data_IF_794499215918
#
_entry.id   IF_794499215918
#
_cell.length_a   1.000
_cell.length_b   1.000
_cell.length_c   1.000
_cell.angle_alpha   90.00
_cell.angle_beta   90.00
_cell.angle_gamma   90.00
#
_symmetry.space_group_name_H-M   'P 1'
#
loop_
_entity.id
_entity.type
_entity.pdbx_description
1 polymer ?
#
# COMPACT_ATOMS: atom_id res chain seq x y z
N UNK A 1 -8.87 -2.16 31.58
CA UNK A 1 -7.79 -3.33 31.48
C UNK A 1 -8.17 -4.06 30.20
N UNK A 2 -7.94 -3.35 28.63
CA UNK A 2 -8.53 -4.01 27.52
C UNK A 2 -7.80 -5.36 27.98
N UNK A 3 -8.87 -6.62 27.27
CA UNK A 3 -8.20 -7.64 27.06
C UNK A 3 -7.57 -7.75 25.89
N UNK A 4 -5.81 -7.93 26.17
CA UNK A 4 -5.33 -7.73 24.66
C UNK A 4 -5.24 -8.76 24.08
N UNK A 5 -5.68 -8.74 22.71
CA UNK A 5 -6.51 -9.31 21.89
C UNK A 5 -5.07 -10.53 21.30
N UNK A 6 -5.69 -11.81 20.89
CA UNK A 6 -5.00 -12.50 21.01
C UNK A 6 -4.69 -12.59 19.00
N UNK A 7 -3.44 -12.65 18.74
CA UNK A 7 -2.75 -12.83 17.40
C UNK A 7 -3.84 -14.52 16.76
N UNK A 8 -4.24 -14.59 15.95
CA UNK A 8 -5.02 -15.91 15.24
C UNK A 8 -3.96 -17.03 15.00
N UNK A 9 -4.10 -17.82 15.46
CA UNK A 9 -3.41 -19.67 15.65
C UNK A 9 -3.11 -19.72 14.07
N UNK A 10 -1.89 -20.10 13.83
CA UNK A 10 -1.59 -20.18 12.36
C UNK A 10 -1.23 -18.98 12.09
N UNK A 11 -1.23 -18.28 12.40
CA UNK A 11 -0.30 -16.37 11.94
C UNK A 11 0.72 -15.78 12.22
N UNK A 12 2.19 -15.36 11.50
CA UNK A 12 2.86 -14.60 11.96
C UNK A 12 2.21 -12.93 11.83
N UNK A 13 2.67 -12.39 12.77
CA UNK A 13 2.11 -10.78 13.25
C UNK A 13 2.33 -10.29 14.45
N UNK A 14 2.96 -9.25 14.53
CA UNK A 14 2.71 -8.44 16.11
C UNK A 14 1.34 -8.21 15.80
N UNK A 15 1.01 -8.44 17.85
CA UNK A 15 -0.51 -7.30 18.11
C UNK A 15 -0.62 -6.31 17.74
N UNK A 16 0.26 -5.11 17.47
CA UNK A 16 0.28 -3.83 17.27
C UNK A 16 -0.34 -3.85 15.68
N UNK A 17 0.26 -4.81 14.84
CA UNK A 17 -0.11 -5.34 13.53
C UNK A 17 -1.76 -5.72 13.57
N UNK A 18 -2.21 -6.50 14.43
CA UNK A 18 -3.72 -6.95 14.28
C UNK A 18 -4.15 -5.58 14.87
N UNK A 19 -4.20 -4.63 16.06
CA UNK A 19 -5.05 -3.82 15.99
C UNK A 19 -4.87 -2.89 14.66
N UNK A 20 -3.96 -3.00 14.06
CA UNK A 20 -4.03 -1.43 13.05
C UNK A 20 -4.75 -2.02 11.90
N UNK A 21 -4.67 -3.54 11.74
CA UNK A 21 -5.57 -4.55 10.70
C UNK A 21 -6.93 -3.90 11.23
N UNK A 22 -7.31 -4.16 12.52
CA UNK A 22 -8.80 -3.81 12.55
C UNK A 22 -9.19 -2.55 12.69
N UNK A 23 -8.36 -1.47 12.95
CA UNK A 23 -8.78 -0.19 12.86
C UNK A 23 -9.23 -0.16 11.78
N UNK A 24 -8.29 -0.05 10.70
CA UNK A 24 -8.68 0.10 9.51
C UNK A 24 -10.03 -0.99 8.66
N UNK A 25 -9.93 -2.08 8.97
CA UNK A 25 -11.57 -3.55 8.83
C UNK A 25 -12.50 -2.81 9.29
N UNK A 26 -12.81 -1.57 10.44
CA UNK A 26 -13.74 -1.10 11.12
C UNK A 26 -14.69 -0.26 10.39
N UNK A 27 -13.63 0.79 10.01
CA UNK A 27 -14.06 1.58 8.95
C UNK A 27 -14.90 1.20 7.91
N UNK A 28 -13.95 0.45 7.09
CA UNK A 28 -14.35 -0.21 5.86
C UNK A 28 -15.89 -1.20 5.87
N UNK A 29 -15.84 -1.83 6.72
CA UNK A 29 -17.09 -2.59 7.15
C UNK A 29 -18.16 -1.75 7.47
N UNK A 30 -18.02 -0.96 8.09
CA UNK A 30 -19.33 0.18 8.45
C UNK A 30 -20.15 0.76 7.34
N UNK A 31 -18.95 1.35 6.41
CA UNK A 31 -18.88 1.90 5.15
C UNK A 31 -20.12 0.61 4.38
N UNK A 32 -19.22 -0.40 4.40
CA UNK A 32 -20.23 -1.90 3.63
C UNK A 32 -21.48 -2.44 4.28
N UNK A 33 -21.48 -1.84 5.21
CA UNK A 33 -22.39 -2.52 6.51
C UNK A 33 -23.92 -1.24 5.48
N UNK A 34 -23.88 -0.02 5.86
CA UNK A 34 -24.38 1.12 5.50
C UNK A 34 -24.90 0.91 4.18
N UNK A 35 -24.13 0.05 2.98
CA UNK A 35 -24.27 0.19 1.43
C UNK A 35 -24.45 -1.11 1.50
N UNK A 36 -24.91 -1.69 2.71
CA UNK A 36 -24.84 -3.44 1.99
C UNK A 36 -25.88 -3.94 1.09
N UNK A 37 -27.31 -3.32 0.73
CA UNK A 37 -28.09 -3.67 -0.06
C UNK A 37 -27.70 -2.84 -1.61
N UNK A 38 -27.23 -1.52 -1.41
CA UNK A 38 -26.50 -1.76 -2.98
C UNK A 38 -25.35 -3.09 -3.52
N UNK A 39 -24.70 -3.66 -2.03
CA UNK A 39 -23.51 -4.45 -3.01
C UNK A 39 -24.13 -5.98 -2.87
N UNK A 40 -25.17 -6.19 -2.58
CA UNK A 40 -26.86 -6.92 -2.82
C UNK A 40 -27.22 -7.32 -4.25
N UNK A 41 -27.01 -5.78 -4.86
CA UNK A 41 -28.02 -5.47 -5.74
C UNK A 41 -27.12 -5.68 -7.16
N UNK A 42 -28.20 -5.69 -8.40
CA UNK A 42 -27.11 -6.55 -9.69
C UNK A 42 -26.02 -5.62 -9.89
N UNK A 43 -25.29 -6.04 -10.94
CA UNK A 43 -24.08 -5.41 -11.69
C UNK A 43 -24.34 -3.90 -12.43
N UNK A 44 -25.60 -4.24 -13.06
CA UNK A 44 -26.27 -3.30 -13.99
C UNK A 44 -27.30 -1.87 -13.06
N UNK A 45 -27.24 -2.81 -11.80
CA UNK A 45 -28.27 -0.96 -10.75
C UNK A 45 -27.22 -0.52 -10.16
N UNK A 46 -25.52 -1.31 -9.98
CA UNK A 46 -24.37 -0.45 -9.16
C UNK A 46 -23.57 0.14 -10.68
N UNK A 47 -24.05 0.10 -11.94
CA UNK A 47 -23.17 0.78 -12.77
C UNK A 47 -22.96 2.29 -12.90
N UNK A 48 -24.06 3.15 -12.66
CA UNK A 48 -24.18 4.00 -12.52
C UNK A 48 -23.51 4.91 -11.88
N UNK A 49 -23.07 4.01 -10.20
CA UNK A 49 -22.49 4.63 -9.50
C UNK A 49 -20.72 4.51 -9.48
N UNK A 50 -20.74 2.91 -10.19
CA UNK A 50 -19.30 2.51 -10.33
C UNK A 50 -18.73 3.45 -11.70
N UNK A 51 -19.58 3.68 -12.84
CA UNK A 51 -18.76 4.16 -13.65
C UNK A 51 -17.88 5.54 -13.67
N UNK A 52 -18.34 6.67 -13.20
CA UNK A 52 -17.54 7.79 -12.53
C UNK A 52 -16.14 7.07 -11.96
N UNK A 53 -16.21 6.13 -11.02
CA UNK A 53 -14.92 5.65 -10.15
C UNK A 53 -14.16 4.91 -11.32
N UNK A 54 -14.76 4.10 -12.17
CA UNK A 54 -13.93 2.76 -12.59
C UNK A 54 -13.35 4.27 -13.53
N UNK A 55 -13.83 5.03 -14.36
CA UNK A 55 -13.07 6.22 -15.54
C UNK A 55 -11.92 6.79 -14.47
N UNK A 56 -12.27 7.35 -13.52
CA UNK A 56 -11.48 8.14 -12.64
C UNK A 56 -10.02 7.22 -12.17
N UNK A 57 -10.17 6.29 -11.72
CA UNK A 57 -9.25 5.06 -11.52
C UNK A 57 -8.35 4.66 -12.72
N UNK A 58 -9.08 4.30 -13.94
CA UNK A 58 -8.86 3.57 -14.74
C UNK A 58 -7.59 4.72 -15.66
N UNK A 59 -8.43 6.07 -15.65
CA UNK A 59 -7.32 7.21 -16.34
C UNK A 59 -5.89 8.22 -15.45
N UNK A 60 -6.07 7.37 -14.42
CA UNK A 60 -5.45 8.31 -13.55
C UNK A 60 -3.81 8.37 -14.33
N UNK A 61 -2.88 9.13 -14.68
CA UNK A 61 -1.95 9.10 -14.71
C UNK A 61 -1.04 10.04 -14.30
N UNK A 62 0.54 10.06 -14.33
CA UNK A 62 1.52 10.70 -13.81
C UNK A 62 1.65 12.15 -14.06
N UNK A 63 0.41 13.02 -13.74
CA UNK A 63 1.08 14.55 -13.83
C UNK A 63 -0.05 14.89 -12.45
N UNK A 64 0.33 16.24 -12.38
CA UNK A 64 -0.52 17.05 -11.06
C UNK A 64 -1.51 17.27 -11.43
N UNK A 65 -1.55 17.76 -12.70
CA UNK A 65 -2.88 18.25 -13.43
C UNK A 65 -3.79 17.22 -13.32
N UNK A 66 -3.32 15.77 -14.16
CA UNK A 66 -4.66 14.91 -14.58
C UNK A 66 -5.12 14.23 -12.81
N UNK A 67 -3.96 14.26 -12.13
CA UNK A 67 -4.34 13.59 -10.83
C UNK A 67 -5.23 14.66 -9.73
N UNK A 68 -4.93 15.76 -10.00
CA UNK A 68 -6.05 16.89 -9.20
C UNK A 68 -7.45 16.86 -10.06
N UNK A 69 -7.72 17.19 -11.47
CA UNK A 69 -8.54 16.63 -12.18
C UNK A 69 -9.35 15.48 -11.79
N UNK A 70 -8.81 14.43 -11.41
CA UNK A 70 -9.49 13.11 -11.39
C UNK A 70 -10.04 13.15 -10.10
N UNK A 71 -9.27 13.67 -9.02
CA UNK A 71 -9.76 13.98 -7.45
C UNK A 71 -10.68 14.93 -7.20
N UNK A 72 -10.61 15.97 -7.78
CA UNK A 72 -12.09 17.29 -8.16
C UNK A 72 -12.86 16.21 -8.46
N UNK A 73 -13.18 15.26 -9.75
CA UNK A 73 -14.10 14.66 -10.14
C UNK A 73 -14.51 13.82 -8.62
N UNK A 74 -13.50 12.58 -8.19
CA UNK A 74 -13.95 11.69 -7.19
C UNK A 74 -14.88 12.41 -5.87
N UNK A 75 -13.71 13.61 -5.85
CA UNK A 75 -14.46 14.69 -4.56
C UNK A 75 -16.06 15.16 -4.96
N UNK A 76 -16.20 15.38 -5.60
CA UNK A 76 -17.70 16.00 -6.14
C UNK A 76 -18.47 14.90 -6.38
N UNK A 77 -18.48 13.47 -7.20
CA UNK A 77 -19.41 12.68 -6.94
C UNK A 77 -19.55 12.15 -5.86
N UNK A 78 -18.37 12.01 -5.18
CA UNK A 78 -18.61 11.46 -3.46
C UNK A 78 -19.95 12.61 -2.63
N UNK A 79 -19.54 13.81 -2.70
CA UNK A 79 -20.30 14.88 -2.26
C UNK A 79 -21.26 14.96 -2.48
N UNK A 80 -21.82 14.58 -4.41
CA UNK A 80 -23.02 14.29 -4.88
C UNK A 80 -23.94 13.09 -4.12
N UNK A 81 -23.17 11.87 -4.28
CA UNK A 81 -23.62 10.70 -3.47
C UNK A 81 -24.10 10.92 -1.67
N UNK A 82 -23.30 11.65 -1.36
CA UNK A 82 -23.47 11.73 0.16
C UNK A 82 -24.74 12.93 0.29
N UNK A 83 -24.75 13.84 -0.56
CA UNK A 83 -26.39 14.40 -0.38
C UNK A 83 -27.40 13.62 -0.71
N UNK A 84 -27.47 12.76 -1.66
CA UNK A 84 -28.46 12.00 -1.55
C UNK A 84 -28.63 10.63 -0.71
N UNK A 85 -27.54 10.52 -0.46
CA UNK A 85 -27.73 9.73 0.87
C UNK A 85 -26.45 8.69 1.57
N UNK A 86 -26.16 8.26 2.80
CA UNK A 86 -24.81 7.99 3.18
C UNK A 86 -25.02 6.50 2.57
N UNK A 87 -25.81 5.73 2.16
CA UNK A 87 -25.37 4.19 1.84
C UNK A 87 -24.61 4.44 0.39
N UNK A 88 -25.52 5.53 -0.50
CA UNK A 88 -24.57 5.62 -2.07
C UNK A 88 -23.38 5.92 -1.57
N UNK A 89 -23.15 7.43 -0.78
CA UNK A 89 -22.32 7.47 -0.04
C UNK A 89 -20.95 6.58 0.07
N UNK A 90 -21.53 5.36 1.18
CA UNK A 90 -20.85 4.51 1.60
C UNK A 90 -20.34 3.20 0.87
N UNK A 91 -20.94 3.69 -0.43
CA UNK A 91 -20.83 2.20 -1.74
C UNK A 91 -19.58 2.91 -2.11
N UNK A 92 -19.91 4.31 -2.72
CA UNK A 92 -19.19 4.81 -3.61
C UNK A 92 -17.61 4.68 -3.03
N UNK A 93 -17.05 5.12 -1.71
CA UNK A 93 -16.13 5.34 -0.89
C UNK A 93 -15.39 3.55 -0.69
N UNK A 94 -15.86 2.89 -0.30
CA UNK A 94 -15.42 1.17 -0.77
C UNK A 94 -15.49 1.20 -1.92
N UNK A 95 -16.30 1.53 -3.10
CA UNK A 95 -15.77 0.77 -4.12
C UNK A 95 -14.24 1.46 -5.11
N UNK A 96 -14.36 3.05 -4.44
CA UNK A 96 -13.07 3.82 -4.86
C UNK A 96 -11.83 2.98 -4.16
N UNK A 97 -12.12 2.80 -2.60
CA UNK A 97 -11.03 2.39 -2.03
C UNK A 97 -10.27 0.35 -2.95
N UNK A 98 -11.35 -0.47 -3.17
CA UNK A 98 -11.14 -1.56 -3.74
C UNK A 98 -10.79 -1.28 -4.96
N UNK A 99 -11.08 -0.22 -5.88
CA UNK A 99 -10.78 0.07 -7.62
C UNK A 99 -9.27 0.37 -7.42
N UNK A 100 -8.81 1.29 -6.62
CA UNK A 100 -7.39 1.93 -6.66
C UNK A 100 -6.95 0.86 -5.95
N UNK A 101 -6.74 0.03 -4.84
CA UNK A 101 -6.30 -1.42 -4.83
C UNK A 101 -6.29 -2.61 -5.62
N UNK A 102 -6.71 -2.15 -6.56
CA UNK A 102 -6.94 -3.56 -7.72
C UNK A 102 -6.01 -3.25 -8.88
N UNK A 103 -5.26 -1.96 -8.49
CA UNK A 103 -4.62 -1.44 -9.54
C UNK A 103 -3.05 -2.25 -9.47
N UNK A 104 -2.88 -2.72 -7.58
CA UNK A 104 -1.93 -2.89 -6.80
C UNK A 104 -0.97 -4.01 -7.92
N UNK A 105 -1.64 -5.50 -8.56
CA UNK A 105 -0.88 -5.96 -9.24
C UNK A 105 0.34 -5.71 -10.05
N UNK A 106 -0.44 -4.41 -11.44
CA UNK A 106 0.45 -3.53 -12.05
C UNK A 106 0.94 -2.60 -12.01
N UNK A 107 1.37 -2.17 -10.50
CA UNK A 107 2.26 -1.09 -9.94
C UNK A 107 3.42 -1.74 -9.57
N UNK A 108 3.60 -3.17 -10.06
CA UNK A 108 5.19 -3.58 -9.28
C UNK A 108 6.46 -3.02 -10.60
N UNK A 109 5.52 -2.67 -11.95
CA UNK A 109 6.02 -2.83 -13.29
C UNK A 109 6.27 -0.97 -13.42
N UNK A 110 5.22 -0.57 -12.73
CA UNK A 110 5.15 1.00 -12.98
C UNK A 110 4.97 1.52 -11.33
N UNK A 111 6.11 2.11 -10.70
CA UNK A 111 6.57 2.75 -9.41
C UNK A 111 6.01 4.19 -9.63
N UNK A 112 6.17 4.90 -11.07
CA UNK A 112 5.23 6.47 -10.81
C UNK A 112 4.19 6.20 -10.84
N UNK A 113 2.89 5.20 -10.99
CA UNK A 113 1.71 5.33 -10.57
C UNK A 113 1.73 5.18 -9.58
N UNK A 114 2.15 4.13 -8.60
CA UNK A 114 1.91 4.08 -7.28
C UNK A 114 1.97 5.36 -6.40
N UNK A 115 3.14 6.44 -6.78
CA UNK A 115 3.04 7.82 -6.08
C UNK A 115 1.73 8.56 -6.52
N UNK A 116 1.08 8.32 -8.13
CA UNK A 116 -0.18 9.40 -8.37
C UNK A 116 -1.48 8.76 -7.88
N UNK A 117 -1.23 7.20 -7.19
CA UNK A 117 -2.34 6.58 -6.67
C UNK A 117 -2.19 7.52 -5.07
N UNK A 118 -0.82 7.61 -4.53
CA UNK A 118 -1.14 7.83 -3.23
C UNK A 118 -1.32 9.48 -3.02
N UNK A 119 -0.93 10.28 -4.26
CA UNK A 119 -0.92 11.65 -4.33
C UNK A 119 -3.21 11.37 -4.74
N UNK A 120 -3.45 10.67 -5.35
CA UNK A 120 -5.23 10.71 -5.38
C UNK A 120 -5.98 10.36 -3.75
N UNK A 121 -5.28 9.46 -3.41
CA UNK A 121 -5.71 9.12 -2.05
C UNK A 121 -5.37 10.12 -0.86
N UNK A 122 -4.10 11.55 -1.00
CA UNK A 122 -3.70 12.34 -0.18
C UNK A 122 -5.23 12.98 -0.30
N UNK A 123 -5.70 13.80 -1.71
CA UNK A 123 -6.79 14.62 -2.48
C UNK A 123 -7.69 14.18 -1.77
N UNK A 124 -7.97 12.92 -2.06
CA UNK A 124 -9.39 12.73 -1.59
C UNK A 124 -9.79 12.54 -0.18
N UNK A 125 -8.92 12.46 0.50
CA UNK A 125 -8.93 11.91 2.00
C UNK A 125 -8.82 13.32 2.61
N UNK A 126 -8.29 14.24 2.21
CA UNK A 126 -8.48 15.42 2.59
C UNK A 126 -9.85 16.13 2.47
N UNK A 127 -10.78 15.85 1.72
CA UNK A 127 -12.12 16.12 1.83
C UNK A 127 -13.06 15.19 2.80
N UNK A 128 -12.34 13.45 2.90
CA UNK A 128 -13.07 12.71 3.02
C UNK A 128 -11.83 11.85 3.97
N UNK A 129 -11.72 11.78 5.06
CA UNK A 129 -10.99 11.18 6.11
C UNK A 129 -11.45 9.76 6.20
N UNK A 130 -12.37 9.29 5.89
CA UNK A 130 -12.67 7.61 5.92
C UNK A 130 -11.84 6.90 4.63
N UNK A 131 -11.81 7.68 3.82
CA UNK A 131 -11.48 7.04 2.90
C UNK A 131 -10.26 6.49 2.53
N UNK A 132 -8.88 6.69 3.59
CA UNK A 132 -7.82 6.28 3.67
C UNK A 132 -7.78 5.06 4.40
N UNK A 133 -8.13 5.49 5.40
CA UNK A 133 -8.74 3.66 6.00
C UNK A 133 -9.55 2.42 5.49
N UNK A 134 -10.53 3.60 4.57
CA UNK A 134 -11.01 2.46 3.91
C UNK A 134 -9.91 1.69 2.36
N UNK A 135 -9.11 2.25 2.07
CA UNK A 135 -8.09 2.18 0.99
C UNK A 135 -7.20 1.28 1.76
N UNK A 136 -6.48 1.32 2.76
CA UNK A 136 -5.55 0.61 3.38
C UNK A 136 -6.14 -0.79 4.01
N UNK A 137 -7.68 -0.75 4.46
CA UNK A 137 -8.27 -1.80 4.76
C UNK A 137 -8.96 -2.52 3.29
N UNK A 138 -8.51 -2.49 2.00
CA UNK A 138 -8.73 -2.80 0.87
C UNK A 138 -7.15 -3.07 0.46
N UNK A 139 -6.49 -2.82 0.71
CA UNK A 139 -4.79 -3.58 0.47
C UNK A 139 -4.55 -4.05 1.40
N UNK A 140 -4.88 -4.33 2.59
CA UNK A 140 -4.63 -5.41 3.89
C UNK A 140 -5.65 -6.41 3.41
N UNK A 141 -6.55 -6.76 2.65
CA UNK A 141 -7.32 -7.87 2.01
C UNK A 141 -6.80 -8.20 0.78
N UNK A 142 -5.90 -7.27 0.04
CA UNK A 142 -5.52 -7.75 -1.30
C UNK A 142 -4.13 -8.50 -0.77
N UNK A 143 -3.44 -7.77 0.14
CA UNK A 143 -1.63 -8.03 0.40
C UNK A 143 -1.63 -8.57 2.02
N UNK A 144 -1.79 -9.63 2.51
CA UNK A 144 -1.10 -9.63 3.86
C UNK A 144 0.01 -8.78 4.45
N UNK A 145 0.84 -8.76 3.28
CA UNK A 145 2.02 -8.08 3.69
C UNK A 145 2.09 -6.50 3.80
N UNK A 146 1.10 -6.10 3.70
CA UNK A 146 0.55 -5.14 3.83
C UNK A 146 0.53 -4.61 5.28
N UNK A 147 -0.06 -5.59 5.94
CA UNK A 147 -0.22 -5.14 7.65
C UNK A 147 0.92 -5.51 8.47
N UNK A 148 2.26 -5.99 7.80
CA UNK A 148 2.85 -7.41 7.90
C UNK A 148 2.00 -8.16 8.95
N UNK A 149 1.33 -9.12 7.95
CA UNK A 149 1.28 -10.67 8.24
C UNK A 149 1.55 -11.72 7.19
N UNK A 150 1.86 -12.99 7.68
CA UNK A 150 2.36 -14.08 7.29
C UNK A 150 1.64 -15.00 7.83
N UNK A 151 0.49 -16.07 7.06
CA UNK A 151 0.33 -17.54 7.27
C UNK A 151 1.36 -18.06 7.45
N UNK A 152 0.94 -19.05 7.95
CA UNK A 152 2.40 -20.18 8.20
C UNK A 152 2.71 -21.03 6.91
N UNK A 153 1.35 -21.25 6.51
CA UNK A 153 1.50 -22.06 5.19
C UNK A 153 1.94 -21.14 3.86
N UNK A 154 2.47 -19.95 4.50
CA UNK A 154 2.65 -18.98 2.99
C UNK A 154 1.50 -18.09 2.24
N UNK A 155 1.81 -17.34 1.29
CA UNK A 155 1.23 -16.39 0.45
C UNK A 155 0.87 -17.66 -0.66
N UNK A 156 -0.45 -18.18 -0.89
CA UNK A 156 -0.56 -18.25 -2.23
C UNK A 156 -0.20 -17.56 -3.32
N UNK A 157 0.05 -18.49 -4.68
CA UNK A 157 1.32 -18.05 -5.96
C UNK A 157 0.52 -17.00 -6.57
N UNK A 158 -0.80 -16.54 -6.19
CA UNK A 158 -1.23 -15.99 -7.41
C UNK A 158 -0.84 -14.04 -6.20
N UNK A 159 -0.99 -13.93 -5.03
CA UNK A 159 -0.83 -13.13 -3.80
C UNK A 159 0.88 -12.80 -4.32
N UNK A 160 1.92 -14.18 -4.29
CA UNK A 160 3.13 -14.10 -4.51
C UNK A 160 3.88 -13.35 -5.48
N UNK A 161 3.03 -13.18 -6.42
CA UNK A 161 3.62 -12.53 -8.16
C UNK A 161 2.84 -10.97 -7.71
N UNK A 162 2.19 -10.93 -6.94
CA UNK A 162 1.48 -9.33 -6.53
C UNK A 162 2.19 -8.13 -5.81
N UNK A 163 2.81 -9.07 -4.93
CA UNK A 163 3.40 -8.46 -3.46
C UNK A 163 4.35 -7.41 -3.73
N UNK A 164 5.10 -7.01 -4.68
CA UNK A 164 5.75 -5.97 -5.40
C UNK A 164 4.79 -4.67 -5.78
N UNK A 165 3.69 -4.77 -6.16
CA UNK A 165 2.88 -3.70 -6.54
C UNK A 165 2.03 -3.33 -5.59
N UNK A 166 1.53 -4.14 -4.72
CA UNK A 166 0.75 -3.56 -3.37
C UNK A 166 1.21 -3.27 -2.30
N UNK A 167 2.13 -3.91 -2.40
CA UNK A 167 3.46 -2.92 -1.03
C UNK A 167 4.02 -1.82 -1.77
N UNK A 168 4.17 -1.58 -3.09
CA UNK A 168 4.52 -0.33 -3.95
C UNK A 168 3.97 1.15 -3.44
N UNK A 169 2.36 0.46 -3.71
CA UNK A 169 1.18 1.35 -3.11
C UNK A 169 1.16 1.81 -1.69
N UNK A 170 0.98 0.89 -0.81
CA UNK A 170 1.33 0.69 0.30
C UNK A 170 2.36 1.93 1.36
N UNK A 171 3.83 1.99 0.40
CA UNK A 171 4.88 2.54 0.68
C UNK A 171 4.81 3.97 0.43
N UNK A 172 4.23 4.03 -0.85
CA UNK A 172 3.55 5.45 -2.00
C UNK A 172 2.92 6.21 -0.81
N UNK A 173 1.62 5.72 0.12
CA UNK A 173 0.72 5.98 0.91
C UNK A 173 1.66 6.40 2.17
N UNK A 174 2.10 5.49 2.57
CA UNK A 174 3.23 5.82 3.79
C UNK A 174 4.30 7.21 3.43
N UNK A 175 4.09 7.71 2.60
CA UNK A 175 5.42 8.61 2.26
C UNK A 175 4.61 10.29 1.97
N UNK A 176 3.05 10.27 2.06
CA UNK A 176 2.68 11.02 2.22
C UNK A 176 2.61 12.29 3.47
N UNK A 177 2.37 13.65 3.27
CA UNK A 177 2.36 13.96 4.37
C UNK A 177 1.78 14.19 5.55
N UNK A 178 2.41 14.03 6.88
CA UNK A 178 1.33 13.83 8.08
C UNK A 178 0.01 14.91 7.78
N UNK A 179 -1.24 14.60 8.50
CA UNK A 179 -1.97 14.86 8.20
C UNK A 179 -2.47 14.98 9.99
N UNK A 180 -3.49 15.74 10.73
CA UNK A 180 -3.50 15.54 11.94
C UNK A 180 -4.57 14.65 12.00
N UNK A 181 -5.21 13.71 10.89
CA UNK A 181 -5.81 12.30 11.72
C UNK A 181 -5.34 11.24 10.98
N UNK A 182 -4.14 11.24 10.32
CA UNK A 182 -3.19 10.01 9.73
C UNK A 182 -1.84 10.08 9.94
N UNK A 183 -1.53 10.01 10.93
CA UNK A 183 0.09 10.44 10.97
C UNK A 183 1.06 9.28 10.53
N UNK A 184 1.16 9.33 9.15
CA UNK A 184 2.00 8.71 8.05
C UNK A 184 3.25 8.20 8.11
N UNK A 185 3.99 8.76 8.53
CA UNK A 185 5.44 8.72 8.61
C UNK A 185 5.79 7.52 9.73
N UNK A 186 4.97 7.97 11.08
CA UNK A 186 4.62 7.06 12.14
C UNK A 186 4.15 5.55 11.73
N UNK A 187 3.08 5.36 11.44
CA UNK A 187 2.42 4.13 10.49
C UNK A 187 3.58 3.52 9.67
N UNK A 188 4.45 4.07 8.66
CA UNK A 188 5.54 3.84 7.91
C UNK A 188 6.67 3.08 8.88
N UNK A 189 6.94 4.08 9.92
CA UNK A 189 7.65 3.61 10.77
C UNK A 189 7.62 2.24 11.65
N UNK A 190 6.16 2.06 12.11
CA UNK A 190 5.45 0.83 12.50
C UNK A 190 5.70 -0.05 11.97
N UNK A 191 4.96 -0.01 10.65
CA UNK A 191 4.91 -1.32 9.51
C UNK A 191 6.23 -1.51 9.35
N UNK A 192 7.45 -0.97 9.33
CA UNK A 192 8.78 -1.71 9.18
C UNK A 192 9.30 -2.53 10.47
N UNK A 193 8.96 -1.85 11.42
CA UNK A 193 9.48 -2.68 12.69
C UNK A 193 8.97 -3.97 13.32
N UNK A 194 7.37 -3.54 13.06
CA UNK A 194 6.49 -5.06 12.72
C UNK A 194 6.73 -5.88 11.82
N UNK A 195 7.22 -5.72 10.81
CA UNK A 195 7.94 -6.26 9.48
C UNK A 195 9.19 -7.09 10.09
N UNK A 196 9.72 -6.36 10.60
CA UNK A 196 11.61 -6.87 10.89
C UNK A 196 11.14 -7.77 11.89
N UNK A 197 10.45 -7.56 12.82
CA UNK A 197 9.95 -8.42 14.08
C UNK A 197 9.09 -9.42 14.15
N UNK A 198 8.63 -9.65 13.33
CA UNK A 198 7.70 -10.59 13.08
C UNK A 198 7.57 -11.79 12.17
N UNK A 199 8.28 -11.29 11.20
CA UNK A 199 7.84 -11.64 9.57
C UNK A 199 9.56 -12.80 9.51
N UNK A 200 9.44 -13.91 9.17
CA UNK A 200 10.48 -14.30 9.09
C UNK A 200 11.40 -14.11 7.13
N UNK A 201 12.70 -13.93 7.26
CA UNK A 201 13.38 -13.55 6.20
C UNK A 201 13.16 -14.85 5.18
N UNK A 202 12.68 -14.56 4.15
CA UNK A 202 12.03 -15.49 3.12
C UNK A 202 11.89 -14.51 2.02
N UNK A 203 11.76 -15.50 0.56
CA UNK A 203 11.27 -14.65 -0.96
C UNK A 203 10.25 -13.94 -0.59
N UNK A 204 8.91 -13.96 0.03
CA UNK A 204 7.78 -13.02 -0.12
C UNK A 204 8.33 -12.04 0.60
N UNK A 205 8.90 -12.13 2.21
CA UNK A 205 9.14 -10.93 2.85
C UNK A 205 10.35 -10.47 2.07
N UNK A 206 11.21 -10.93 1.55
CA UNK A 206 12.34 -9.93 1.20
C UNK A 206 12.20 -9.07 -0.29
N UNK A 207 11.06 -10.11 -1.24
CA UNK A 207 9.80 -9.14 -2.20
C UNK A 207 9.13 -7.62 -1.48
N UNK A 208 8.72 -7.97 -0.48
CA UNK A 208 7.65 -7.01 0.42
C UNK A 208 9.20 -6.01 0.58
N UNK A 209 9.84 -6.69 1.58
CA UNK A 209 10.72 -5.14 1.85
C UNK A 209 11.28 -4.75 1.36
N UNK A 210 12.12 -5.01 -0.02
CA UNK A 210 12.59 -4.16 -1.07
C UNK A 210 12.05 -3.12 -1.58
N UNK A 211 10.46 -3.68 -2.09
CA UNK A 211 9.55 -3.23 -2.54
C UNK A 211 9.01 -1.59 -1.66
N UNK A 212 9.12 -2.20 -0.35
CA UNK A 212 8.72 -0.62 0.67
C UNK A 212 10.00 0.02 0.83
N UNK A 213 11.48 -0.35 0.79
CA UNK A 213 12.46 0.37 0.81
C UNK A 213 12.42 1.09 -0.37
N UNK A 214 12.47 0.36 -1.72
CA UNK A 214 12.84 1.13 -2.62
C UNK A 214 11.84 2.61 -2.45
N UNK A 215 10.74 3.02 -1.79
CA UNK A 215 9.66 3.50 -2.28
C UNK A 215 9.61 4.61 -0.80
N UNK A 216 9.74 3.99 0.57
CA UNK A 216 9.39 4.43 1.64
C UNK A 216 10.84 4.98 2.55
N UNK A 217 11.87 4.25 1.74
CA UNK A 217 13.32 4.16 2.56
C UNK A 217 13.64 5.48 2.58
N UNK A 218 14.04 6.32 1.83
CA UNK A 218 14.30 7.92 1.68
C UNK A 218 13.31 8.43 2.69
N UNK A 219 12.37 8.69 2.41
CA UNK A 219 11.08 9.48 3.62
C UNK A 219 11.34 9.42 5.09
N UNK A 220 11.18 7.81 5.44
CA UNK A 220 11.63 7.49 6.50
C UNK A 220 12.91 7.57 7.36
N UNK A 221 14.12 7.90 6.30
CA UNK A 221 15.74 8.69 6.41
C UNK A 221 15.42 9.99 7.15
N UNK A 222 14.91 10.67 6.16
CA UNK A 222 14.64 11.88 6.58
C UNK A 222 14.13 12.22 7.79
N UNK A 223 13.28 11.83 7.96
CA UNK A 223 12.10 11.45 9.22
C UNK A 223 12.95 11.23 10.78
N UNK A 224 13.07 9.88 10.55
CA UNK A 224 13.83 9.61 11.56
C UNK A 224 16.00 9.38 12.02
N UNK A 225 16.36 9.51 10.36
CA UNK A 225 17.84 10.10 10.66
C UNK A 225 18.43 8.93 10.97
N UNK A 226 19.54 8.73 12.35
CA UNK A 226 20.00 7.77 12.85
C UNK A 226 19.39 6.81 13.12
N UNK A 227 18.05 6.83 13.39
CA UNK A 227 17.50 5.62 13.79
C UNK A 227 17.16 5.03 12.75
N UNK A 228 16.83 5.26 11.53
CA UNK A 228 16.64 4.72 10.13
C UNK A 228 17.84 4.14 9.97
N UNK A 229 18.93 4.74 9.89
CA UNK A 229 19.86 4.08 9.24
C UNK A 229 20.77 2.86 10.07
N UNK A 230 20.11 2.59 11.63
CA UNK A 230 19.91 1.39 12.32
C UNK A 230 19.40 0.35 11.72
N UNK A 231 18.00 0.62 11.74
CA UNK A 231 17.43 -0.31 10.91
C UNK A 231 18.21 -0.77 8.77
N UNK A 232 18.41 0.04 8.62
CA UNK A 232 18.72 -0.44 7.44
C UNK A 232 20.34 -1.10 7.69
N UNK A 233 21.20 -1.06 8.57
CA UNK A 233 22.16 -1.36 9.40
C UNK A 233 21.57 -3.27 9.66
N UNK A 234 20.39 -3.29 10.14
CA UNK A 234 19.54 -4.39 10.61
C UNK A 234 19.47 -5.25 9.85
N UNK A 235 18.46 -4.87 9.10
CA UNK A 235 18.29 -5.14 7.56
C UNK A 235 19.65 -5.63 6.53
N UNK A 236 20.57 -5.17 6.97
CA UNK A 236 21.98 -5.47 5.98
C UNK A 236 22.65 -6.87 6.94
N UNK A 237 22.43 -6.59 7.66
CA UNK A 237 23.58 -7.73 8.90
C UNK A 237 22.76 -9.02 9.17
N UNK A 238 21.37 -9.18 9.42
CA UNK A 238 20.57 -9.85 10.00
C UNK A 238 19.77 -10.49 8.92
N UNK A 239 18.56 -9.55 8.77
CA UNK A 239 17.44 -10.12 7.48
C UNK A 239 18.60 -10.67 6.66
N UNK A 240 19.12 -10.11 5.70
CA UNK A 240 19.84 -10.78 4.55
C UNK A 240 20.63 -11.67 4.56
N UNK A 241 21.29 -11.97 5.75
CA UNK A 241 22.27 -12.94 6.51
C UNK A 241 20.91 -14.33 6.52
N UNK A 242 20.28 -13.72 7.40
CA UNK A 242 19.02 -15.01 7.77
C UNK A 242 18.62 -15.89 6.70
N UNK A 243 18.52 -14.94 5.12
CA UNK A 243 18.10 -15.13 3.94
C UNK A 243 18.81 -15.73 3.30
N UNK A 244 19.93 -15.57 3.35
CA UNK A 244 21.05 -16.53 2.95
C UNK A 244 20.99 -18.13 3.27
N UNK A 245 21.10 -17.77 4.57
CA UNK A 245 21.05 -19.28 5.92
C UNK A 245 19.88 -20.20 5.28
N UNK A 246 18.44 -19.62 5.37
CA UNK A 246 17.61 -20.38 4.76
C UNK A 246 17.49 -20.61 2.90
N UNK A 247 18.39 -20.53 2.28
CA UNK A 247 18.27 -20.61 0.84
C UNK A 247 19.20 -21.52 0.69
N UNK A 248 20.67 -21.48 1.73
CA UNK A 248 21.38 -22.81 1.63
C UNK A 248 20.75 -24.20 2.10
N UNK A 249 19.52 -24.28 3.09
CA UNK A 249 19.03 -25.11 3.79
C UNK A 249 17.69 -25.55 2.45
N UNK A 250 17.15 -25.11 1.63
CA UNK A 250 16.76 -25.03 0.94
C UNK A 250 17.23 -25.80 -0.70
N UNK A 251 16.94 -26.92 -0.70
CA UNK A 251 17.73 -27.24 -2.67
C UNK A 251 17.02 -26.64 -3.34
N UNK A 252 18.19 -26.00 -3.89
CA UNK A 252 17.58 -25.35 -5.37
C UNK A 252 16.76 -24.93 -5.53
N UNK A 253 16.13 -23.82 -5.64
CA UNK A 253 15.02 -22.69 -5.87
C UNK A 253 15.02 -21.50 -6.14
N UNK A 254 15.01 -20.44 -7.27
CA UNK A 254 14.71 -19.01 -7.56
C UNK A 254 15.63 -18.55 -7.67
N UNK A 255 16.09 -18.32 -8.88
CA UNK A 255 17.34 -16.97 -9.78
C UNK A 255 16.62 -15.73 -9.36
N UNK A 256 15.18 -15.72 -8.71
CA UNK A 256 14.75 -14.31 -8.38
C UNK A 256 15.14 -13.60 -6.70
N UNK A 257 15.06 -14.91 -6.14
CA UNK A 257 15.64 -14.44 -4.59
C UNK A 257 16.95 -13.48 -4.82
N UNK A 258 18.39 -14.24 -4.78
CA UNK A 258 19.25 -13.91 -4.94
C UNK A 258 19.07 -12.28 -5.88
N UNK A 259 18.77 -11.95 -6.97
CA UNK A 259 18.18 -10.49 -7.06
C UNK A 259 17.49 -9.51 -6.42
N UNK A 260 16.45 -9.63 -5.86
CA UNK A 260 16.02 -9.43 -4.49
C UNK A 260 17.07 -9.18 -3.79
N UNK A 261 17.31 -9.62 -2.96
CA UNK A 261 18.67 -9.91 -1.77
C UNK A 261 19.83 -8.86 -2.48
N UNK A 262 20.51 -8.57 -3.67
CA UNK A 262 21.24 -7.74 -4.07
C UNK A 262 21.06 -6.15 -4.36
N UNK A 263 19.51 -6.22 -4.71
CA UNK A 263 18.72 -4.97 -4.47
C UNK A 263 18.57 -4.33 -3.43
N UNK A 264 18.25 -5.03 -2.54
CA UNK A 264 18.50 -4.79 -0.86
C UNK A 264 19.69 -4.56 -0.31
N UNK A 265 20.59 -4.89 -0.36
CA UNK A 265 22.06 -4.78 -0.39
C UNK A 265 22.95 -3.21 -0.76
N UNK A 266 22.94 -3.93 -2.00
CA UNK A 266 22.58 -2.44 -2.82
C UNK A 266 22.37 -1.38 -2.48
N UNK A 267 20.82 -1.48 -1.95
CA UNK A 267 20.03 -0.61 -1.11
C UNK A 267 20.88 0.10 -0.24
N UNK A 268 21.09 -0.65 0.59
CA UNK A 268 21.56 -0.09 2.39
C UNK A 268 23.03 0.00 1.79
N UNK A 269 23.68 -0.55 1.22
CA UNK A 269 25.58 -0.11 1.37
C UNK A 269 25.51 0.45 0.09
N UNK A 270 25.06 1.51 -0.70
CA UNK A 270 25.40 2.20 -1.52
C UNK A 270 24.31 3.73 -1.36
N UNK A 271 23.61 3.61 0.05
CA UNK A 271 22.91 4.63 0.42
C UNK A 271 21.90 5.00 -0.45
N UNK A 272 21.39 4.52 -1.15
CA UNK A 272 20.39 4.62 -2.27
C UNK A 272 19.30 5.85 -1.57
N UNK A 273 18.93 5.18 -0.56
CA UNK A 273 17.86 6.25 0.53
C UNK A 273 18.59 7.70 0.42
N UNK A 274 19.65 8.35 0.19
CA UNK A 274 19.94 9.20 0.44
C UNK A 274 18.99 10.06 -0.60
N UNK A 275 18.82 9.49 -1.75
CA UNK A 275 18.29 10.16 -2.77
C UNK A 275 16.55 9.98 -2.72
N UNK A 276 15.66 10.71 -3.77
CA UNK A 276 14.10 10.53 -3.80
C UNK A 276 14.23 9.08 -4.54
N UNK A 277 13.42 8.10 -4.44
CA UNK A 277 12.88 7.13 -5.16
C UNK A 277 12.48 7.19 -6.12
N UNK A 278 12.94 6.33 -7.28
CA UNK A 278 12.78 6.55 -8.38
C UNK A 278 11.62 6.26 -9.02
N UNK A 279 10.74 7.53 -9.88
CA UNK A 279 9.66 7.62 -10.02
C UNK A 279 9.09 8.34 -8.77
N UNK A 280 9.13 8.77 -8.14
CA UNK A 280 8.39 9.73 -7.00
C UNK A 280 8.22 11.03 -7.40
N UNK A 281 9.11 11.95 -8.43
CA UNK A 281 9.02 13.15 -9.32
C UNK A 281 7.57 12.86 -10.06
N UNK A 282 6.77 13.65 -9.77
CA UNK A 282 5.17 13.58 -10.90
C UNK A 282 5.50 14.86 -11.59
N UNK A 283 5.65 14.69 -12.95
CA UNK A 283 5.64 16.30 -13.76
C UNK A 283 4.29 16.63 -13.56
N UNK A 284 4.46 18.24 -13.86
CA UNK A 284 3.32 19.32 -13.87
C UNK A 284 2.51 18.53 -14.21
N UNK A 285 2.68 18.36 -15.61
CA UNK A 285 1.85 17.92 -17.60
C UNK A 285 2.14 16.51 -17.81
N UNK A 286 1.58 15.94 -18.36
CA UNK A 286 1.97 14.56 -19.48
C UNK A 286 2.56 14.91 -20.36
N UNK A 287 3.79 14.62 -20.12
CA UNK A 287 4.29 14.86 -21.33
C UNK A 287 4.36 13.74 -22.66
N UNK A 288 4.32 12.70 -22.12
CA UNK A 288 3.54 11.57 -23.00
C UNK A 288 3.06 11.93 -23.89
N UNK A 289 2.36 12.82 -24.58
CA UNK A 289 2.06 12.91 -25.74
C UNK A 289 3.13 13.86 -26.73
N UNK A 290 4.43 13.76 -26.62
CA UNK A 290 5.26 14.36 -27.46
C UNK A 290 5.97 13.07 -27.85
N UNK A 291 5.99 11.64 -27.36
CA UNK A 291 6.16 10.50 -28.40
C UNK A 291 4.69 10.43 -29.58
N UNK A 292 4.97 11.11 -30.44
CA UNK A 292 4.57 10.44 -31.88
C UNK A 292 5.50 10.01 -32.76
N UNK A 293 5.45 8.71 -33.10
CA UNK A 293 6.20 8.22 -34.44
C UNK A 293 5.81 9.44 -35.45
#
# INVERSE_FOLDING_TARGET
RERAEAVPAGVLMSRSALKWEKSCAEVYDKHKEYAAEIFKASKLDRLKLEKPIKKAVNQLSCSIQQITFVAKQMIQHLSHQHSLGKHLYSYCLVRLGDLVALQGPGLGASKQLAFAYAELASLVSASYNDFFYVLIAALHRSCPLTVPKLPKEGLGKAVQTEIKGYVSLYAALSQLTPQTWYPSNEHAWSYLARFLNALPANEQTAIALDSFLQIAGHKLFLSFKRQQQKVFAYVRQEFVAELSRQQQKGGEGAEDIDAVKSRIEKYVDKRLFSQPPEGSYIPETDDSQHIRC
#
